data_IF_477842701728
#
_entry.id   IF_477842701728
#
_cell.length_a   1.000
_cell.length_b   1.000
_cell.length_c   1.000
_cell.angle_alpha   90.00
_cell.angle_beta   90.00
_cell.angle_gamma   90.00
#
_symmetry.space_group_name_H-M   'P 1'
#
loop_
_entity.id
_entity.type
_entity.pdbx_description
1 polymer ?
#
# COMPACT_ATOMS: atom_id res chain seq x y z
N UNK A 1 -14.80 -14.27 65.08
CA UNK A 1 -13.58 -13.34 64.52
C UNK A 1 -13.83 -14.36 63.18
N UNK A 2 -14.38 -13.20 62.15
CA UNK A 2 -14.31 -13.47 60.65
C UNK A 2 -12.66 -12.92 60.10
N UNK A 3 -11.89 -13.82 59.18
CA UNK A 3 -10.40 -13.59 58.62
C UNK A 3 -10.58 -14.06 57.31
N UNK A 4 -10.99 -13.14 56.47
CA UNK A 4 -10.91 -13.64 55.44
C UNK A 4 -9.41 -13.75 54.60
N UNK A 5 -8.27 -14.23 53.85
CA UNK A 5 -7.25 -14.17 53.21
C UNK A 5 -7.86 -14.85 51.67
N UNK A 6 -7.38 -13.91 50.92
CA UNK A 6 -7.78 -14.37 49.16
C UNK A 6 -6.57 -14.96 49.24
N UNK A 7 -6.27 -15.96 47.88
CA UNK A 7 -4.73 -15.97 47.61
C UNK A 7 -4.69 -16.30 45.96
N UNK A 8 -4.66 -15.34 45.48
CA UNK A 8 -4.87 -15.52 43.81
C UNK A 8 -4.08 -16.39 43.26
N UNK A 9 -4.24 -17.36 42.45
CA UNK A 9 -4.39 -17.99 41.41
C UNK A 9 -3.98 -17.59 40.20
N UNK A 10 -2.60 -17.27 40.13
CA UNK A 10 -2.23 -17.00 38.44
C UNK A 10 -1.86 -18.36 37.67
N UNK A 11 -2.81 -18.69 37.07
CA UNK A 11 -2.85 -19.49 35.70
C UNK A 11 -2.65 -19.19 34.59
N UNK A 12 -0.83 -19.25 34.83
CA UNK A 12 -0.22 -19.30 33.17
C UNK A 12 -1.00 -20.38 32.42
N UNK A 13 -2.11 -20.04 31.67
CA UNK A 13 -2.28 -20.80 30.05
C UNK A 13 -3.06 -19.74 29.41
N UNK A 14 -3.51 -18.72 28.83
CA UNK A 14 -4.21 -18.10 27.82
C UNK A 14 -3.98 -18.61 27.04
N UNK A 15 -4.74 -19.88 26.24
CA UNK A 15 -4.26 -20.77 24.87
C UNK A 15 -5.28 -19.61 24.14
N UNK A 16 -3.81 -18.78 23.12
CA UNK A 16 -3.79 -17.85 21.99
C UNK A 16 -4.27 -18.96 21.28
N UNK A 17 -5.41 -19.14 20.71
CA UNK A 17 -6.23 -19.51 19.29
C UNK A 17 -6.63 -18.50 18.55
N UNK A 18 -5.75 -17.68 17.50
CA UNK A 18 -6.02 -17.83 16.48
C UNK A 18 -7.18 -16.91 16.24
N UNK A 19 -6.99 -15.86 16.64
CA UNK A 19 -7.77 -14.56 16.32
C UNK A 19 -7.76 -14.02 15.20
N UNK A 20 -7.69 -14.74 13.64
CA UNK A 20 -7.71 -14.51 12.14
C UNK A 20 -8.78 -13.73 11.83
N UNK A 21 -8.97 -12.17 12.80
CA UNK A 21 -9.13 -10.71 12.09
C UNK A 21 -8.21 -10.42 11.28
N UNK A 22 -9.02 -9.23 11.11
CA UNK A 22 -8.21 -8.31 10.36
C UNK A 22 -7.05 -7.42 11.35
N UNK A 23 -6.31 -7.53 10.67
CA UNK A 23 -4.60 -6.87 11.85
C UNK A 23 -4.81 -5.14 11.45
N UNK A 24 -4.83 -4.69 10.25
CA UNK A 24 -4.99 -3.66 9.94
C UNK A 24 -5.92 -3.34 8.41
N UNK A 25 -5.87 -1.58 8.55
CA UNK A 25 -6.47 -1.42 7.29
C UNK A 25 -5.33 -0.38 6.76
N UNK A 26 -5.13 -0.69 5.53
CA UNK A 26 -4.05 0.41 4.92
C UNK A 26 -5.18 1.37 4.28
N UNK A 27 -4.74 2.81 4.03
CA UNK A 27 -5.09 3.68 3.95
C UNK A 27 -4.54 4.99 3.01
N UNK A 28 -4.75 5.36 1.52
CA UNK A 28 -3.96 6.49 1.02
C UNK A 28 -4.26 7.65 1.74
N UNK A 29 -3.04 8.49 2.65
CA UNK A 29 -3.36 9.75 3.42
C UNK A 29 -4.07 10.89 2.36
N UNK A 30 -3.91 10.58 1.38
CA UNK A 30 -4.83 11.88 0.35
C UNK A 30 -5.83 10.88 -0.20
N UNK A 31 -6.25 9.71 -0.06
CA UNK A 31 -7.43 9.36 -0.47
C UNK A 31 -8.75 10.20 -0.63
N UNK A 32 -9.42 10.33 -1.60
CA UNK A 32 -10.23 11.05 -2.50
C UNK A 32 -11.34 10.04 -3.16
N UNK A 33 -12.59 10.39 -3.04
CA UNK A 33 -13.62 9.56 -3.84
C UNK A 33 -12.82 9.10 -5.24
N UNK A 34 -13.18 8.01 -6.00
CA UNK A 34 -12.92 7.57 -7.28
C UNK A 34 -11.60 7.01 -7.21
N UNK A 35 -10.74 7.54 -6.40
CA UNK A 35 -8.81 7.05 -6.78
C UNK A 35 -8.70 5.78 -6.62
N UNK A 36 -9.55 4.53 -6.28
CA UNK A 36 -9.64 3.25 -6.69
C UNK A 36 -8.60 2.78 -5.93
N UNK A 37 -7.78 3.35 -4.82
CA UNK A 37 -6.72 2.50 -3.90
C UNK A 37 -7.48 1.06 -3.69
N UNK A 38 -6.51 0.04 -3.55
CA UNK A 38 -6.52 -0.97 -3.58
C UNK A 38 -7.11 -1.96 -4.87
N UNK A 39 -6.67 -1.00 -5.83
CA UNK A 39 -7.19 -1.69 -7.20
C UNK A 39 -6.32 -3.32 -7.51
N UNK A 40 -5.10 -3.11 -7.16
CA UNK A 40 -4.26 -4.05 -7.01
C UNK A 40 -3.11 -3.75 -6.49
N UNK A 41 -2.57 -5.26 -5.53
CA UNK A 41 -1.83 -5.17 -4.09
C UNK A 41 -0.84 -6.24 -4.54
N UNK A 42 0.36 -6.10 -3.74
CA UNK A 42 1.35 -7.07 -3.71
C UNK A 42 2.36 -6.09 -2.12
N UNK A 43 2.38 -7.64 -1.71
CA UNK A 43 3.26 -7.54 0.14
C UNK A 43 4.85 -8.82 -0.65
N UNK A 44 6.15 -7.96 0.29
CA UNK A 44 7.22 -8.74 0.74
C UNK A 44 8.10 -8.47 1.79
N UNK A 45 7.99 -9.21 2.83
CA UNK A 45 8.93 -8.82 3.83
C UNK A 45 7.59 -7.54 4.32
N UNK A 46 8.22 -6.79 5.22
CA UNK A 46 7.65 -5.73 5.90
C UNK A 46 7.35 -4.28 5.22
N UNK A 47 7.41 -4.77 3.76
CA UNK A 47 6.31 -3.71 2.84
C UNK A 47 5.76 -4.35 1.71
N UNK A 48 4.56 -3.16 1.77
CA UNK A 48 3.30 -3.59 0.72
C UNK A 48 3.20 -2.32 0.55
N UNK A 49 2.61 -2.67 -1.02
CA UNK A 49 2.80 -1.48 -2.27
C UNK A 49 1.13 -1.70 -2.81
N UNK A 50 0.41 -0.79 -2.94
CA UNK A 50 -1.02 -0.58 -3.06
C UNK A 50 -1.39 0.46 -4.35
N UNK A 51 -1.84 -0.05 -5.68
CA UNK A 51 -2.05 0.56 -6.72
C UNK A 51 -3.58 1.41 -6.25
N UNK A 52 -3.76 2.74 -7.08
CA UNK A 52 -4.87 3.51 -6.91
C UNK A 52 -4.67 4.57 -8.62
N UNK A 53 -5.16 3.62 -9.41
CA UNK A 53 -4.90 4.09 -10.96
C UNK A 53 -6.14 5.28 -11.55
N UNK A 54 -6.96 5.69 -10.23
CA UNK A 54 -7.67 6.67 -10.71
C UNK A 54 -7.37 7.81 -9.97
N UNK A 55 -6.08 7.61 -8.95
CA UNK A 55 -6.03 8.88 -8.43
C UNK A 55 -5.47 10.20 -8.83
N UNK A 56 -6.25 11.58 -8.60
CA UNK A 56 -6.57 12.75 -9.30
C UNK A 56 -8.05 13.01 -9.32
N UNK A 57 -8.65 11.48 -9.46
CA UNK A 57 -10.14 12.05 -9.27
C UNK A 57 -10.80 12.63 -10.55
N UNK A 58 -12.11 12.37 -10.77
CA UNK A 58 -12.77 13.24 -12.55
C UNK A 58 -12.14 14.64 -12.76
N UNK A 59 -11.74 14.94 -13.86
CA UNK A 59 -11.65 16.30 -13.91
C UNK A 59 -10.54 16.99 -13.41
N UNK A 60 -9.50 16.33 -13.16
CA UNK A 60 -7.91 16.62 -13.03
C UNK A 60 -7.15 15.67 -13.66
N UNK A 61 -5.56 15.64 -14.01
CA UNK A 61 -4.84 14.96 -13.97
C UNK A 61 -5.05 13.61 -13.76
N UNK A 62 -5.50 12.90 -14.36
CA UNK A 62 -5.84 11.49 -13.60
C UNK A 62 -4.83 10.28 -14.30
N UNK A 63 -3.40 11.18 -14.14
CA UNK A 63 -2.13 10.08 -13.76
C UNK A 63 -2.11 8.59 -13.44
N UNK A 64 -2.91 8.91 -11.95
CA UNK A 64 -2.75 7.49 -11.07
C UNK A 64 -1.66 7.68 -10.30
N UNK A 65 -1.82 6.74 -9.08
CA UNK A 65 -0.30 6.87 -8.12
C UNK A 65 -0.30 5.13 -7.74
N UNK A 66 0.62 4.73 -6.86
CA UNK A 66 1.03 3.98 -6.23
C UNK A 66 1.25 3.82 -4.73
N UNK A 67 1.34 3.09 -3.50
CA UNK A 67 1.63 3.59 -1.97
C UNK A 67 2.24 2.57 -1.61
N UNK A 68 3.32 2.97 -0.85
CA UNK A 68 3.77 2.06 -0.29
C UNK A 68 3.94 1.81 1.22
N UNK A 69 3.76 1.38 1.97
CA UNK A 69 3.59 0.75 3.62
C UNK A 69 4.38 0.14 3.84
N UNK A 70 5.35 0.47 4.81
CA UNK A 70 6.06 -0.34 5.91
C UNK A 70 5.42 -0.79 7.08
N UNK A 71 5.96 -2.11 7.46
CA UNK A 71 5.78 -2.60 8.66
C UNK A 71 7.12 -2.34 9.40
N UNK A 72 6.42 -2.09 11.08
CA UNK A 72 7.72 -1.62 11.87
C UNK A 72 6.56 -2.09 13.09
N UNK A 73 7.55 -2.91 14.16
CA UNK A 73 6.60 -3.32 15.49
C UNK A 73 5.69 -3.62 15.68
N UNK A 74 5.28 -4.56 14.71
CA UNK A 74 3.93 -5.10 14.36
C UNK A 74 2.28 -3.69 13.44
N UNK A 75 2.91 -2.91 13.57
CA UNK A 75 2.58 -1.75 12.71
C UNK A 75 2.86 -1.18 11.12
N UNK A 76 1.45 -1.28 10.75
CA UNK A 76 1.84 -0.68 9.13
C UNK A 76 1.52 0.66 9.16
N UNK A 77 2.45 1.91 8.15
CA UNK A 77 2.19 3.04 8.08
C UNK A 77 2.82 3.08 6.86
N UNK A 78 2.38 4.09 6.10
CA UNK A 78 2.77 4.73 4.72
C UNK A 78 3.80 5.34 4.91
N UNK A 79 4.44 5.27 3.72
CA UNK A 79 5.98 5.51 3.88
C UNK A 79 5.98 6.55 2.51
N UNK A 80 5.39 5.85 1.24
CA UNK A 80 5.74 6.55 0.39
C UNK A 80 4.56 6.68 -0.86
N UNK A 81 3.89 7.81 -1.77
CA UNK A 81 3.73 7.74 -2.71
C UNK A 81 4.30 7.73 -3.77
N UNK A 82 4.29 6.53 -4.85
CA UNK A 82 5.03 7.22 -6.27
C UNK A 82 3.56 7.70 -7.01
N UNK A 83 4.58 8.29 -8.28
CA UNK A 83 3.50 8.79 -9.16
C UNK A 83 4.59 8.73 -10.01
N UNK A 84 3.97 8.63 -11.78
CA UNK A 84 4.42 8.76 -12.79
C UNK A 84 5.64 9.88 -13.17
N UNK A 85 6.65 9.49 -14.00
CA UNK A 85 7.65 10.58 -13.99
C UNK A 85 7.50 11.67 -14.56
N UNK A 86 7.61 13.29 -14.40
CA UNK A 86 7.25 13.91 -14.70
C UNK A 86 5.87 14.96 -14.54
N UNK A 87 4.78 13.69 -13.78
CA UNK A 87 3.25 14.09 -13.53
C UNK A 87 2.35 13.25 -14.34
N UNK A 88 2.66 12.69 -15.24
CA UNK A 88 1.87 11.76 -15.99
C UNK A 88 0.95 12.29 -17.02
N UNK A 89 0.44 11.89 -18.55
CA UNK A 89 -0.57 12.22 -18.57
C UNK A 89 -2.50 11.85 -18.62
N UNK A 90 -3.11 12.38 -18.35
CA UNK A 90 -4.23 12.15 -18.08
C UNK A 90 -4.81 10.54 -18.95
N UNK A 91 -4.74 10.10 -17.48
CA UNK A 91 -5.65 8.53 -18.15
C UNK A 91 -4.67 7.75 -17.77
N UNK A 92 -3.90 7.84 -17.88
CA UNK A 92 -2.68 6.79 -17.96
C UNK A 92 -2.23 5.58 -17.16
N UNK A 93 -3.26 5.67 -16.02
CA UNK A 93 -3.44 4.93 -14.77
C UNK A 93 -2.00 3.91 -14.50
N UNK A 94 -1.20 4.83 -14.14
CA UNK A 94 -0.46 4.62 -12.87
C UNK A 94 -0.76 3.91 -11.94
N UNK A 95 -0.34 2.74 -11.19
CA UNK A 95 -0.70 2.17 -10.36
C UNK A 95 -1.65 0.93 -11.01
N UNK A 96 -2.29 0.61 -12.18
CA UNK A 96 -3.13 -0.19 -12.58
C UNK A 96 -2.60 -1.30 -12.29
N UNK A 97 -1.38 -1.93 -12.03
CA UNK A 97 -0.43 -3.64 -11.99
C UNK A 97 0.62 -2.83 -10.89
N UNK A 98 0.35 -3.41 -10.01
CA UNK A 98 1.92 -3.74 -8.78
C UNK A 98 2.75 -4.53 -8.46
N UNK A 99 3.79 -4.79 -8.08
CA UNK A 99 4.38 -5.51 -7.59
C UNK A 99 5.45 -5.16 -6.61
N UNK A 100 6.31 -5.89 -5.41
CA UNK A 100 7.27 -5.50 -4.91
C UNK A 100 7.84 -7.20 -4.47
N UNK A 101 9.17 -6.54 -4.45
CA UNK A 101 10.60 -7.89 -4.28
C UNK A 101 11.66 -7.34 -3.44
N UNK A 102 12.02 -7.62 -2.21
CA UNK A 102 12.69 -7.06 -1.83
C UNK A 102 13.52 -5.62 -2.03
N UNK A 103 14.11 -5.03 -2.52
CA UNK A 103 14.57 -4.01 -2.74
C UNK A 103 13.56 -3.07 -4.05
N UNK A 104 13.44 -3.76 -5.05
CA UNK A 104 12.93 -2.83 -6.08
C UNK A 104 11.14 -3.44 -5.86
N UNK A 105 10.22 -2.34 -6.65
CA UNK A 105 8.98 -2.33 -6.83
C UNK A 105 8.83 -1.78 -8.20
N UNK A 106 7.33 -2.62 -8.98
CA UNK A 106 7.33 -2.15 -10.35
C UNK A 106 5.62 -1.55 -10.17
N UNK A 107 5.44 -0.69 -10.83
CA UNK A 107 4.05 -0.12 -11.06
C UNK A 107 3.89 -0.10 -12.91
N UNK A 108 2.93 -0.18 -13.03
CA UNK A 108 2.48 -0.47 -14.56
C UNK A 108 1.59 0.93 -14.69
N UNK A 109 1.25 1.60 -15.65
CA UNK A 109 0.30 2.05 -16.54
C UNK A 109 0.04 1.87 -17.89
N UNK A 110 -0.81 1.39 -17.53
CA UNK A 110 -1.64 0.65 -19.04
C UNK A 110 -2.13 1.66 -20.44
N UNK A 111 -1.73 2.93 -19.84
CA UNK A 111 -2.47 3.57 -21.21
C UNK A 111 -1.39 5.09 -21.52
N UNK A 112 -0.13 5.13 -20.84
CA UNK A 112 0.91 5.51 -21.24
C UNK A 112 0.98 5.94 -22.60
N UNK A 113 1.25 7.46 -23.33
CA UNK A 113 1.80 7.46 -24.23
C UNK A 113 3.49 8.05 -24.85
N UNK A 114 3.97 7.17 -25.34
CA UNK A 114 5.11 6.84 -25.95
C UNK A 114 5.36 7.37 -27.07
N UNK A 115 6.55 8.39 -27.29
CA UNK A 115 6.44 9.69 -28.15
C UNK A 115 5.20 9.56 -28.82
N UNK A 116 5.07 8.90 -30.10
CA UNK A 116 3.59 9.13 -30.88
C UNK A 116 2.91 7.82 -31.30
N UNK A 117 3.02 7.16 -30.11
CA UNK A 117 1.92 6.41 -30.11
C UNK A 117 1.43 6.18 -28.78
N UNK A 118 -0.29 6.11 -28.90
CA UNK A 118 -1.06 6.73 -27.50
C UNK A 118 -1.56 5.36 -26.93
N UNK A 119 -1.50 5.60 -25.84
CA UNK A 119 -2.01 4.25 -25.00
C UNK A 119 -1.07 2.99 -25.36
N UNK A 120 0.22 3.49 -25.50
CA UNK A 120 1.41 2.16 -25.63
C UNK A 120 1.81 1.39 -23.95
N UNK A 121 1.47 2.45 -22.95
CA UNK A 121 1.39 1.74 -21.61
C UNK A 121 3.15 1.33 -21.50
N UNK A 122 3.32 1.40 -20.07
CA UNK A 122 4.45 1.41 -19.46
C UNK A 122 4.70 0.93 -17.94
N UNK A 123 5.74 0.31 -18.13
CA UNK A 123 6.21 0.33 -16.54
C UNK A 123 7.60 1.00 -15.72
N UNK A 124 7.38 1.02 -14.89
CA UNK A 124 8.16 1.77 -13.62
C UNK A 124 8.74 0.92 -12.53
N UNK A 125 10.26 0.77 -12.58
CA UNK A 125 11.09 -0.02 -11.83
C UNK A 125 11.19 1.14 -10.56
N UNK A 126 10.70 0.97 -9.69
CA UNK A 126 11.36 1.63 -8.65
C UNK A 126 12.39 1.08 -7.35
N UNK A 127 13.83 1.72 -7.27
CA UNK A 127 14.39 1.04 -6.17
C UNK A 127 14.36 1.45 -4.71
N UNK A 128 14.53 1.08 -3.80
CA UNK A 128 14.64 1.51 -2.13
C UNK A 128 15.91 1.54 -2.11
N UNK A 129 16.42 2.70 -1.42
CA UNK A 129 18.38 2.64 -0.83
C UNK A 129 17.63 2.96 0.15
N UNK A 130 18.19 1.95 0.66
CA UNK A 130 18.01 1.66 2.41
C UNK A 130 17.10 1.78 2.86
N UNK A 131 16.31 2.41 3.62
CA UNK A 131 14.88 2.46 3.85
C UNK A 131 14.45 3.87 3.12
N UNK A 132 14.69 4.19 1.91
CA UNK A 132 13.79 5.16 1.17
C UNK A 132 13.32 4.74 -0.37
N UNK A 133 12.05 4.97 -0.29
CA UNK A 133 11.65 4.60 -1.45
C UNK A 133 11.22 5.78 -2.53
#
# INVERSE_FOLDING_TARGET
MKTSIVAILILLSFNWTNLHGQEHQLIAFDGAFADVFGYDVAIDGDYAIVGAPLQGGFGTQQAGAAYIFVQSGGMWTYQKKLTPPWGGDFGDQFGYSVDISGDYAIVGAINTDIYSTSNAGAAYIYQRGGTQW
#
